data_IF_289372999688
#
_entry.id   IF_289372999688
#
_cell.length_a   1.000
_cell.length_b   1.000
_cell.length_c   1.000
_cell.angle_alpha   90.00
_cell.angle_beta   90.00
_cell.angle_gamma   90.00
#
_symmetry.space_group_name_H-M   'P 1'
#
loop_
_entity.id
_entity.type
_entity.pdbx_description
1 polymer ?
#
# COMPACT_ATOMS: atom_id res chain seq x y z
N UNK A 1 11.28 2.28 12.39
CA UNK A 1 12.40 2.15 11.73
C UNK A 1 12.59 3.46 10.61
N UNK A 2 11.49 3.07 9.71
CA UNK A 2 11.09 4.08 8.76
C UNK A 2 10.41 5.44 9.61
N UNK A 3 10.78 6.70 8.28
CA UNK A 3 9.91 7.78 8.99
C UNK A 3 8.70 7.54 7.76
N UNK A 4 9.11 7.08 6.47
CA UNK A 4 8.46 7.35 5.48
C UNK A 4 8.56 6.35 3.98
N UNK A 5 7.72 6.14 3.49
CA UNK A 5 7.90 5.92 1.92
C UNK A 5 7.27 6.50 1.24
N UNK A 6 7.64 6.58 0.32
CA UNK A 6 7.06 7.32 -1.26
C UNK A 6 7.46 6.39 -2.67
N UNK A 7 5.99 6.12 -3.10
CA UNK A 7 6.41 6.07 -4.66
C UNK A 7 5.57 6.70 -5.55
N UNK A 8 6.42 6.51 -6.78
CA UNK A 8 6.33 7.38 -7.86
C UNK A 8 4.57 6.68 -8.34
N UNK A 9 3.87 7.52 -9.23
CA UNK A 9 2.67 7.45 -10.11
C UNK A 9 2.26 7.51 -11.05
N UNK A 10 2.21 7.00 -12.34
CA UNK A 10 1.89 7.46 -13.38
C UNK A 10 0.59 8.19 -13.39
N UNK A 11 -0.62 7.52 -12.66
CA UNK A 11 -1.94 8.83 -12.29
C UNK A 11 -2.34 8.29 -10.97
N UNK A 12 -1.87 9.99 -10.60
CA UNK A 12 -1.94 10.29 -9.53
C UNK A 12 -3.41 9.99 -8.61
N UNK A 13 -4.28 10.50 -9.23
CA UNK A 13 -5.71 10.53 -9.25
C UNK A 13 -6.42 8.89 -8.59
N UNK A 14 -6.03 8.33 -9.50
CA UNK A 14 -6.18 6.55 -9.69
C UNK A 14 -5.43 5.82 -8.61
N UNK A 15 -4.61 6.23 -8.12
CA UNK A 15 -3.54 5.96 -7.13
C UNK A 15 -4.39 6.60 -5.68
N UNK A 16 -4.44 8.02 -6.01
CA UNK A 16 -5.23 8.13 -4.34
C UNK A 16 -6.17 7.20 -4.57
N UNK A 17 -7.33 7.33 -5.17
CA UNK A 17 -8.83 6.27 -5.01
C UNK A 17 -8.35 5.29 -3.85
N UNK A 18 -7.23 4.12 -4.86
CA UNK A 18 -7.10 3.05 -4.72
C UNK A 18 -6.50 3.10 -3.16
N UNK A 19 -5.56 3.93 -3.12
CA UNK A 19 -5.00 4.25 -1.28
C UNK A 19 -5.74 4.96 -0.54
N UNK A 20 -6.45 5.69 -0.67
CA UNK A 20 -7.53 6.19 -0.07
C UNK A 20 -8.40 4.94 0.73
N UNK A 21 -8.83 3.98 0.10
CA UNK A 21 -9.70 2.75 0.06
C UNK A 21 -8.87 1.95 0.90
N UNK A 22 -7.59 1.28 0.35
CA UNK A 22 -7.17 0.63 1.14
C UNK A 22 -6.48 1.37 2.51
N UNK A 23 -6.06 2.32 3.19
CA UNK A 23 -5.68 2.35 4.00
C UNK A 23 -7.12 2.79 5.26
N UNK A 24 -8.06 3.26 4.59
CA UNK A 24 -9.27 3.74 5.32
C UNK A 24 -9.43 2.37 6.28
N UNK A 25 -8.88 1.18 5.81
CA UNK A 25 -8.99 -0.33 6.25
C UNK A 25 -8.60 0.07 7.76
N UNK A 26 -7.58 0.10 7.09
CA UNK A 26 -6.02 0.46 8.40
C UNK A 26 -6.45 1.61 9.54
N UNK A 27 -7.47 2.38 9.29
CA UNK A 27 -7.80 3.32 10.15
C UNK A 27 -6.96 5.05 9.84
N UNK A 28 -6.39 4.84 8.37
CA UNK A 28 -5.89 5.86 8.64
C UNK A 28 -7.10 6.87 7.61
N UNK A 29 -6.56 8.39 7.64
CA UNK A 29 -7.51 9.05 7.30
C UNK A 29 -6.97 9.29 5.79
N UNK A 30 -8.06 10.19 4.79
CA UNK A 30 -8.17 9.88 3.22
C UNK A 30 -6.87 11.18 3.06
N UNK A 31 -5.91 10.30 1.96
CA UNK A 31 -4.76 11.78 1.65
C UNK A 31 -4.73 12.86 1.19
N UNK A 32 -3.83 13.41 1.86
CA UNK A 32 -3.37 14.98 2.05
C UNK A 32 -2.69 15.47 1.04
N UNK A 33 -3.11 16.05 0.30
CA UNK A 33 -2.04 16.53 -0.69
C UNK A 33 -1.04 17.97 -0.35
N UNK A 34 -0.20 17.75 -0.72
CA UNK A 34 0.61 18.78 -0.60
C UNK A 34 1.83 18.59 -1.81
N UNK A 35 1.89 19.85 -2.51
CA UNK A 35 2.29 19.65 -3.99
C UNK A 35 3.99 19.66 -3.43
N UNK A 36 4.74 19.47 -4.44
CA UNK A 36 6.79 19.41 -4.14
C UNK A 36 6.56 20.74 -4.83
N UNK A 37 7.99 21.28 -4.46
CA UNK A 37 8.02 22.37 -4.57
C UNK A 37 8.28 23.28 -6.10
N UNK A 38 7.99 22.05 -7.27
CA UNK A 38 7.67 22.44 -8.86
C UNK A 38 6.60 22.09 -9.40
N UNK A 39 5.21 21.42 -8.16
CA UNK A 39 3.76 21.69 -8.78
C UNK A 39 3.06 20.54 -8.62
N UNK A 40 4.29 19.37 -8.63
CA UNK A 40 4.24 18.25 -8.46
C UNK A 40 2.93 17.60 -7.77
N UNK A 41 2.01 17.13 -7.82
CA UNK A 41 1.37 16.71 -7.09
C UNK A 41 1.27 15.45 -6.45
N UNK A 42 1.09 15.40 -4.98
CA UNK A 42 1.76 13.93 -4.03
C UNK A 42 0.23 13.97 -2.65
N UNK A 43 0.16 12.93 -2.24
CA UNK A 43 -0.59 13.01 -1.37
C UNK A 43 0.17 12.26 -0.28
N UNK A 44 -0.31 12.43 0.49
CA UNK A 44 0.42 11.89 2.23
C UNK A 44 -0.37 11.30 3.20
N UNK A 45 -0.61 9.88 3.28
CA UNK A 45 -1.01 9.35 4.67
C UNK A 45 -0.56 8.98 5.44
N UNK A 46 -0.61 9.95 6.87
CA UNK A 46 0.21 9.64 7.81
C UNK A 46 -0.95 8.88 8.74
N UNK A 47 -0.30 7.47 9.38
CA UNK A 47 -0.73 6.91 10.06
C UNK A 47 0.35 6.39 11.54
N UNK A 48 -0.38 6.56 12.99
CA UNK A 48 1.36 6.66 13.97
C UNK A 48 1.95 7.28 13.76
N UNK A 49 3.37 5.99 13.46
CA UNK A 49 4.58 6.99 13.63
C UNK A 49 5.17 6.87 12.30
N UNK A 50 3.97 6.25 11.27
CA UNK A 50 5.17 6.60 9.78
C UNK A 50 4.07 7.10 8.70
N UNK A 51 4.58 7.63 8.08
CA UNK A 51 4.12 8.16 6.56
C UNK A 51 4.10 7.59 5.39
N UNK A 52 3.00 7.28 4.47
CA UNK A 52 3.46 6.84 2.98
C UNK A 52 3.25 7.82 2.27
N UNK A 53 3.53 7.76 0.86
CA UNK A 53 2.88 9.17 0.14
C UNK A 53 3.39 8.35 -0.98
N UNK A 54 2.35 9.03 -2.08
CA UNK A 54 2.32 8.78 -3.55
C UNK A 54 2.69 9.92 -4.41
N UNK A 55 2.89 10.32 -5.53
CA UNK A 55 3.81 11.42 -6.13
C UNK A 55 3.76 10.59 -7.39
N UNK A 56 3.49 11.84 -8.42
CA UNK A 56 4.00 12.34 -9.66
C UNK A 56 5.51 12.48 -9.43
N UNK A 57 6.72 11.69 -10.19
CA UNK A 57 7.75 11.13 -10.23
C UNK A 57 8.68 12.87 -10.35
N UNK A 58 9.66 12.96 -9.28
CA UNK A 58 10.37 14.58 -9.21
C UNK A 58 11.06 14.69 -10.47
N UNK A 59 11.82 13.97 -11.21
CA UNK A 59 12.41 13.95 -12.79
C UNK A 59 11.63 14.01 -13.95
N UNK A 60 10.27 14.21 -13.73
CA UNK A 60 9.16 14.30 -14.94
C UNK A 60 9.25 13.40 -16.14
N UNK A 61 9.51 12.09 -15.48
CA UNK A 61 9.92 10.66 -15.96
C UNK A 61 8.98 9.97 -16.17
N UNK A 62 8.36 8.95 -16.34
CA UNK A 62 6.90 7.55 -16.23
C UNK A 62 8.09 6.90 -14.51
N UNK A 63 6.79 6.51 -13.66
CA UNK A 63 6.83 6.13 -13.12
C UNK A 63 7.38 4.71 -13.75
N UNK A 64 8.33 3.95 -12.63
CA UNK A 64 8.69 2.55 -13.26
C UNK A 64 8.46 1.46 -11.90
N UNK A 65 8.02 -0.20 -12.43
CA UNK A 65 7.74 -0.73 -11.54
C UNK A 65 9.14 -0.81 -10.53
N UNK A 66 9.15 -1.17 -9.29
CA UNK A 66 10.11 -1.63 -8.58
C UNK A 66 10.56 -2.97 -8.58
N UNK A 67 10.25 -3.63 -9.82
CA UNK A 67 10.36 -5.05 -9.98
C UNK A 67 11.28 -5.97 -8.40
N UNK A 68 10.70 -6.44 -7.78
CA UNK A 68 11.23 -7.24 -6.25
C UNK A 68 11.29 -6.42 -5.19
N UNK A 69 10.44 -5.56 -5.24
CA UNK A 69 9.79 -4.73 -3.76
C UNK A 69 8.89 -4.90 -3.18
N UNK A 70 8.59 -5.08 -2.18
CA UNK A 70 7.55 -5.45 -1.57
C UNK A 70 7.20 -4.37 -0.11
N UNK A 71 6.07 -3.72 -0.09
CA UNK A 71 5.95 -3.22 0.86
C UNK A 71 4.50 -3.27 2.07
N UNK A 72 5.04 -4.23 3.46
CA UNK A 72 3.90 -4.32 4.19
C UNK A 72 3.74 -3.73 5.25
N UNK A 73 2.41 -4.39 5.53
CA UNK A 73 1.51 -2.77 6.26
C UNK A 73 1.33 -3.68 7.34
N UNK A 74 1.05 -3.77 8.70
CA UNK A 74 0.45 -4.51 9.86
C UNK A 74 -1.11 -4.16 9.65
N UNK A 75 -1.49 -5.50 10.70
CA UNK A 75 -2.80 -5.51 10.53
C UNK A 75 -3.37 -5.65 12.49
N UNK A 76 -4.56 -5.77 12.44
CA UNK A 76 -4.88 -5.97 13.72
C UNK A 76 -5.48 -7.07 14.00
N UNK A 77 -6.19 -8.05 12.69
CA UNK A 77 -6.82 -9.17 12.65
C UNK A 77 -7.00 -9.47 11.44
N UNK A 78 -7.03 -10.50 11.18
CA UNK A 78 -7.07 -11.34 10.11
C UNK A 78 -8.69 -10.70 9.57
N UNK A 79 -9.59 -10.41 9.83
CA UNK A 79 -10.86 -10.35 9.32
C UNK A 79 -10.65 -8.71 8.54
N UNK A 80 -9.38 -7.84 9.52
CA UNK A 80 -9.01 -6.65 8.53
C UNK A 80 -8.89 -6.63 7.35
N UNK A 81 -7.12 -7.95 7.47
CA UNK A 81 -6.78 -8.17 6.18
C UNK A 81 -7.48 -8.72 4.95
N UNK A 82 -8.94 -9.77 5.37
CA UNK A 82 -9.95 -9.99 4.37
C UNK A 82 -10.48 -8.89 3.95
N UNK A 83 -10.93 -7.78 4.19
CA UNK A 83 -11.19 -6.37 4.23
C UNK A 83 -10.24 -5.09 3.29
N UNK A 84 -9.16 -5.35 3.87
CA UNK A 84 -8.20 -4.67 2.69
C UNK A 84 -7.48 -5.22 1.77
N UNK A 85 -7.36 -6.60 1.73
CA UNK A 85 -7.33 -7.28 0.78
C UNK A 85 -8.72 -6.88 -0.51
N UNK A 86 -9.79 -7.04 -0.07
CA UNK A 86 -11.18 -6.66 -0.56
C UNK A 86 -10.79 -4.74 -1.21
N UNK A 87 -10.99 -4.49 -0.36
CA UNK A 87 -10.77 -2.77 -0.81
C UNK A 87 -9.95 -2.55 -2.22
N UNK A 88 -8.79 -3.34 -1.73
CA UNK A 88 -7.56 -3.26 -2.71
C UNK A 88 -7.90 -3.48 -4.37
N UNK A 89 -8.46 -4.86 -4.10
CA UNK A 89 -8.79 -5.32 -5.35
C UNK A 89 -10.17 -4.70 -6.24
N UNK A 90 -11.65 -4.07 -5.12
CA UNK A 90 -12.55 -3.44 -5.61
C UNK A 90 -12.08 -2.18 -5.84
N UNK A 91 -10.40 -2.05 -6.14
CA UNK A 91 -10.03 -0.37 -6.38
C UNK A 91 -9.33 -0.33 -7.44
N UNK A 92 -9.26 -1.17 -8.09
CA UNK A 92 -8.22 -1.50 -9.04
C UNK A 92 -6.90 -2.40 -8.62
N UNK A 93 -6.96 -2.84 -7.57
CA UNK A 93 -5.66 -3.50 -7.64
C UNK A 93 -5.96 -5.12 -7.73
N UNK A 94 -4.55 -5.90 -8.18
CA UNK A 94 -4.90 -6.77 -8.93
C UNK A 94 -4.05 -8.14 -7.39
N UNK A 95 -5.02 -9.23 -7.02
CA UNK A 95 -4.78 -10.05 -6.16
C UNK A 95 -3.67 -11.37 -6.87
N UNK A 96 -2.48 -11.07 -6.11
CA UNK A 96 -1.12 -12.07 -6.48
C UNK A 96 -0.53 -13.27 -5.61
N UNK A 97 -0.32 -14.01 -5.95
CA UNK A 97 0.63 -15.16 -5.56
C UNK A 97 -1.34 -15.36 -4.88
N UNK A 98 -0.97 -16.40 -3.60
CA UNK A 98 -2.37 -16.93 -2.64
C UNK A 98 -3.20 -16.38 -2.53
N UNK A 99 -4.16 -17.03 -2.51
CA UNK A 99 -5.65 -15.50 -1.87
C UNK A 99 -4.98 -15.79 -0.17
N UNK A 100 -5.74 -14.52 0.55
CA UNK A 100 -5.41 -13.93 1.56
C UNK A 100 -5.43 -15.28 2.61
N UNK A 101 -4.57 -15.71 3.40
CA UNK A 101 -4.65 -16.10 4.47
C UNK A 101 -3.31 -16.59 5.12
N UNK A 102 -3.46 -17.92 5.99
CA UNK A 102 -2.32 -18.34 6.75
C UNK A 102 -1.03 -18.53 5.96
N UNK A 103 0.02 -17.84 6.38
CA UNK A 103 1.11 -19.06 5.47
C UNK A 103 2.05 -19.55 7.10
N UNK A 104 2.60 -20.74 6.89
CA UNK A 104 2.78 -21.39 7.86
C UNK A 104 4.83 -21.79 7.55
N UNK A 105 5.46 -21.37 8.49
CA UNK A 105 6.93 -21.65 7.89
C UNK A 105 7.26 -22.55 9.30
N UNK A 106 8.76 -22.52 9.14
CA UNK A 106 9.29 -23.74 10.45
C UNK A 106 8.94 -23.28 11.64
N UNK A 107 8.79 -22.27 12.01
CA UNK A 107 9.18 -21.83 13.65
C UNK A 107 8.20 -20.80 13.69
N UNK A 108 7.12 -20.39 12.72
CA UNK A 108 6.23 -19.17 12.51
C UNK A 108 5.10 -19.08 11.69
N UNK A 109 4.15 -18.43 12.18
CA UNK A 109 2.98 -18.20 11.20
C UNK A 109 2.85 -17.16 10.54
N UNK A 110 2.20 -16.42 9.69
CA UNK A 110 1.83 -15.24 9.17
C UNK A 110 0.64 -15.31 8.68
N UNK A 111 -0.46 -14.21 9.11
CA UNK A 111 -1.71 -14.44 7.89
C UNK A 111 -0.81 -13.12 6.98
N UNK A 112 -1.21 -13.48 5.49
CA UNK A 112 -0.64 -12.70 4.06
C UNK A 112 -1.62 -12.34 3.29
N UNK A 113 -1.74 -11.53 3.07
CA UNK A 113 -2.43 -11.18 1.88
C UNK A 113 -1.70 -10.06 0.71
N UNK A 114 -1.23 -10.78 -0.55
CA UNK A 114 -0.99 -9.60 -1.46
C UNK A 114 -1.56 -9.03 -2.57
N UNK A 115 -1.29 -8.14 -2.86
CA UNK A 115 -1.68 -7.20 -3.43
C UNK A 115 -0.54 -6.18 -4.81
N UNK A 116 -0.74 -6.34 -6.16
CA UNK A 116 0.07 -5.84 -7.27
C UNK A 116 -1.12 -3.92 -7.39
N UNK A 117 -0.32 -3.30 -6.60
CA UNK A 117 -1.18 -1.71 -6.57
C UNK A 117 -1.24 -1.23 -8.34
N UNK A 118 -2.68 -0.21 -8.43
CA UNK A 118 -2.95 0.16 -9.34
C UNK A 118 -1.38 0.54 -10.57
N UNK A 119 -0.44 1.45 -8.98
CA UNK A 119 0.56 2.31 -9.79
C UNK A 119 1.62 0.94 -10.23
N UNK A 120 1.17 -0.29 -10.22
CA UNK A 120 2.16 -1.64 -10.93
C UNK A 120 3.39 -1.61 -9.45
N UNK A 121 2.80 -0.80 -8.42
CA UNK A 121 4.42 -0.75 -7.16
C UNK A 121 3.76 -2.07 -6.70
N UNK A 122 4.43 -3.07 -6.42
CA UNK A 122 4.62 -4.02 -5.73
C UNK A 122 4.23 -4.00 -4.28
N UNK A 123 2.90 -3.84 -3.70
CA UNK A 123 1.96 -4.05 -2.59
C UNK A 123 1.82 -4.96 -2.06
N UNK A 124 2.42 -5.25 -0.64
CA UNK A 124 1.89 -6.36 0.08
C UNK A 124 1.69 -5.62 1.38
N UNK A 125 0.69 -5.66 2.05
CA UNK A 125 0.81 -7.05 2.77
C UNK A 125 0.81 -6.50 4.41
N UNK A 126 -0.78 -6.73 5.10
CA UNK A 126 -0.44 -7.00 6.66
C UNK A 126 -0.44 -7.92 6.65
N UNK A 127 0.87 -8.02 7.56
CA UNK A 127 1.31 -9.40 8.18
C UNK A 127 0.68 -9.46 9.55
N UNK A 128 -0.14 -10.12 10.00
CA UNK A 128 -0.12 -10.32 11.67
C UNK A 128 0.51 -11.91 11.81
N UNK A 129 1.83 -11.47 12.82
CA UNK A 129 2.03 -12.91 13.43
C UNK A 129 0.91 -13.66 14.09
N UNK A 130 0.93 -14.89 13.67
CA UNK A 130 -0.20 -16.12 14.33
C UNK A 130 0.99 -16.31 15.48
N UNK A 131 0.81 -17.05 16.33
CA UNK A 131 1.27 -17.53 17.37
C UNK A 131 0.34 -19.04 17.68
#
# INVERSE_FOLDING_TARGET
MFSHIMIGTNDIEESRVFYDKLFEVLGARPGKMIPSRTGLKRYFYNFKDTSFAISEPLDGKEATVANGSTIGFNLESVEQGDLWHMAGVQNGGTSIEEPPGIREYDDYSFYLAYLRAVSYTHLTLPTTPYV
#
